data_IF_817906215964
#
_entry.id   IF_817906215964
#
_cell.length_a   1.000
_cell.length_b   1.000
_cell.length_c   1.000
_cell.angle_alpha   90.00
_cell.angle_beta   90.00
_cell.angle_gamma   90.00
#
_symmetry.space_group_name_H-M   'P 1'
#
loop_
_entity.id
_entity.type
_entity.pdbx_description
1 polymer ?
#
# COMPACT_ATOMS: atom_id res chain seq x y z
N UNK A 1 15.11 4.97 8.43
CA UNK A 1 15.23 3.57 7.76
C UNK A 1 15.50 3.21 6.44
N UNK A 2 14.83 3.62 5.57
CA UNK A 2 15.06 3.89 4.27
C UNK A 2 15.28 4.97 3.80
N UNK A 3 15.84 5.69 2.94
CA UNK A 3 16.12 7.31 2.48
C UNK A 3 16.50 6.90 0.68
N UNK A 4 15.58 7.74 -0.17
CA UNK A 4 16.06 7.79 -1.37
C UNK A 4 16.12 9.45 -1.77
N UNK A 5 16.90 9.78 -2.24
CA UNK A 5 17.10 10.93 -2.81
C UNK A 5 17.53 11.17 -4.38
N UNK A 6 16.53 11.73 -4.94
CA UNK A 6 16.63 11.72 -6.37
C UNK A 6 17.19 10.70 -7.25
N UNK A 7 16.40 9.31 -6.75
CA UNK A 7 17.00 8.14 -6.77
C UNK A 7 16.28 7.79 -8.67
N UNK A 8 17.76 7.50 -9.47
CA UNK A 8 16.65 7.53 -10.86
C UNK A 8 17.39 6.11 -11.28
N UNK A 9 16.94 5.21 -12.38
CA UNK A 9 17.17 4.11 -13.25
C UNK A 9 16.75 4.02 -14.48
N UNK A 10 17.85 4.18 -15.25
CA UNK A 10 17.50 3.69 -17.00
C UNK A 10 17.88 2.52 -17.66
N UNK A 11 16.94 2.57 -18.45
CA UNK A 11 17.18 1.16 -19.30
C UNK A 11 17.31 1.60 -20.51
N UNK A 12 19.05 1.93 -21.26
CA UNK A 12 18.55 2.28 -22.51
C UNK A 12 18.07 3.55 -21.92
N UNK A 13 16.85 4.17 -23.33
CA UNK A 13 16.68 5.24 -22.92
C UNK A 13 15.02 5.66 -22.25
N UNK A 14 15.32 4.57 -21.63
CA UNK A 14 13.36 4.64 -20.65
C UNK A 14 14.42 4.52 -19.42
N UNK A 15 13.74 5.67 -19.25
CA UNK A 15 13.80 6.19 -17.09
C UNK A 15 12.76 5.46 -16.49
N UNK A 16 13.11 4.20 -16.10
CA UNK A 16 11.98 3.17 -14.88
C UNK A 16 11.96 3.98 -13.99
N UNK A 17 13.27 4.81 -13.27
CA UNK A 17 12.64 5.34 -11.98
C UNK A 17 13.29 6.62 -12.33
N UNK A 18 12.78 8.16 -11.97
CA UNK A 18 12.55 9.48 -12.35
C UNK A 18 12.96 10.00 -11.23
N UNK A 19 13.70 10.66 -10.61
CA UNK A 19 14.07 11.42 -9.69
C UNK A 19 12.86 11.34 -8.16
N UNK A 20 13.05 9.50 -7.61
CA UNK A 20 12.27 9.15 -6.73
C UNK A 20 13.02 10.06 -5.33
N UNK A 21 12.53 10.48 -4.68
CA UNK A 21 12.64 10.68 -2.84
C UNK A 21 11.41 10.72 -2.45
N UNK A 22 12.47 9.68 -1.42
CA UNK A 22 11.06 9.49 -0.13
C UNK A 22 12.03 8.94 0.89
N UNK A 23 11.10 8.64 2.53
CA UNK A 23 11.82 8.24 3.37
C UNK A 23 11.03 7.14 3.87
N UNK A 24 11.37 6.07 4.97
CA UNK A 24 10.77 4.97 5.34
C UNK A 24 11.22 5.24 6.37
N UNK A 25 10.16 5.55 8.01
CA UNK A 25 10.82 5.36 9.03
C UNK A 25 10.86 4.00 9.61
N UNK A 26 11.86 3.66 10.73
CA UNK A 26 11.85 2.36 11.16
C UNK A 26 10.61 2.21 12.21
N UNK A 27 10.48 1.04 12.00
CA UNK A 27 8.94 0.22 12.41
C UNK A 27 7.79 0.65 11.85
N UNK A 28 8.21 1.05 10.32
CA UNK A 28 6.99 1.40 9.21
C UNK A 28 6.44 0.58 8.63
N UNK A 29 5.42 0.52 7.74
CA UNK A 29 5.16 0.02 6.75
C UNK A 29 4.68 0.81 5.74
N UNK A 30 5.59 0.70 4.89
CA UNK A 30 5.31 1.53 3.59
C UNK A 30 5.25 0.69 2.63
N UNK A 31 3.85 1.07 1.67
CA UNK A 31 3.66 0.35 0.52
C UNK A 31 3.94 1.63 -0.48
N UNK A 32 4.23 0.99 -1.82
CA UNK A 32 4.44 1.06 -2.72
C UNK A 32 3.47 0.58 -4.03
N UNK A 33 2.65 1.62 -4.23
CA UNK A 33 1.45 1.27 -5.13
C UNK A 33 1.54 1.99 -6.35
N UNK A 34 1.41 1.24 -7.64
CA UNK A 34 1.11 2.16 -8.85
C UNK A 34 0.75 0.43 -10.19
N UNK A 35 0.39 1.17 -11.03
CA UNK A 35 0.33 0.30 -12.11
C UNK A 35 1.79 -0.89 -12.72
N UNK A 36 0.93 -1.47 -13.51
CA UNK A 36 2.59 -2.70 -14.29
C UNK A 36 3.28 -1.47 -14.91
N UNK A 37 4.85 -1.70 -14.46
CA UNK A 37 5.52 -1.00 -15.38
C UNK A 37 5.40 0.66 -14.53
N UNK A 38 4.88 0.61 -13.66
CA UNK A 38 5.46 2.59 -12.47
C UNK A 38 6.26 2.38 -12.07
N UNK A 39 7.38 1.22 -12.42
CA UNK A 39 9.16 1.47 -11.26
C UNK A 39 9.19 0.74 -10.07
N UNK A 40 7.86 0.18 -9.72
CA UNK A 40 7.97 -0.74 -8.07
C UNK A 40 9.25 -1.78 -8.45
N UNK A 41 9.05 -2.48 -8.52
CA UNK A 41 10.03 -3.75 -8.72
C UNK A 41 11.45 -3.05 -9.65
N UNK A 42 11.89 -2.18 -10.28
CA UNK A 42 13.22 -1.47 -10.46
C UNK A 42 13.60 -0.82 -9.14
N UNK A 43 12.67 0.08 -8.16
CA UNK A 43 13.14 0.93 -6.99
C UNK A 43 13.27 -0.33 -6.25
N UNK A 44 13.01 -0.92 -5.90
CA UNK A 44 13.36 -2.24 -5.03
C UNK A 44 14.49 -2.50 -5.33
N UNK A 45 14.62 -3.65 -6.62
CA UNK A 45 15.94 -4.15 -6.64
C UNK A 45 17.13 -2.84 -6.56
N UNK A 46 17.02 -1.52 -6.88
CA UNK A 46 17.83 -0.41 -6.91
C UNK A 46 18.14 -0.84 -5.07
N UNK A 47 17.36 -0.40 -4.19
CA UNK A 47 17.24 -0.37 -2.69
C UNK A 47 18.01 -1.64 -2.18
N UNK A 48 17.99 -2.69 -2.82
CA UNK A 48 18.11 -4.30 -2.66
C UNK A 48 19.89 -4.55 -2.77
N UNK A 49 20.51 -3.35 -3.75
CA UNK A 49 21.92 -3.18 -4.21
C UNK A 49 21.74 -4.45 -5.62
N UNK A 50 20.56 -5.13 -6.24
CA UNK A 50 20.40 -5.82 -6.94
C UNK A 50 21.14 -5.24 -8.40
N UNK A 51 20.48 -3.83 -8.15
CA UNK A 51 20.76 -3.02 -9.64
C UNK A 51 21.39 -1.77 -8.86
N UNK A 52 22.58 -1.22 -9.66
CA UNK A 52 22.95 0.06 -9.00
C UNK A 52 22.21 1.00 -9.51
N UNK A 53 21.86 2.36 -9.09
CA UNK A 53 21.26 3.29 -9.65
C UNK A 53 22.44 3.96 -10.98
N UNK A 54 21.53 5.09 -11.63
CA UNK A 54 22.08 5.82 -12.88
C UNK A 54 22.66 6.77 -12.12
N UNK A 55 21.81 7.36 -11.03
CA UNK A 55 22.11 8.81 -10.28
C UNK A 55 20.70 8.75 -9.06
N UNK A 56 21.11 9.81 -8.27
CA UNK A 56 20.74 9.74 -6.82
C UNK A 56 21.40 9.00 -5.87
N UNK A 57 20.86 8.74 -4.90
CA UNK A 57 20.96 8.02 -3.07
C UNK A 57 20.41 7.11 -2.79
N UNK A 58 20.86 6.49 -1.85
CA UNK A 58 20.06 5.69 -0.86
C UNK A 58 20.65 5.27 0.15
N UNK A 59 20.24 5.23 0.89
CA UNK A 59 20.82 5.28 2.60
C UNK A 59 19.44 3.86 3.35
N UNK A 60 20.17 2.96 3.50
CA UNK A 60 19.46 1.80 4.38
C UNK A 60 19.94 1.30 5.55
N UNK A 61 19.09 1.64 6.81
CA UNK A 61 19.90 1.73 8.25
C UNK A 61 21.24 2.22 8.62
N UNK A 62 21.21 3.53 7.95
CA UNK A 62 22.63 4.15 7.80
C UNK A 62 23.68 3.71 7.42
N UNK A 63 23.73 2.48 6.33
CA UNK A 63 24.30 2.34 5.23
C UNK A 63 23.77 2.71 3.93
N UNK A 64 25.04 3.07 2.92
CA UNK A 64 24.66 3.90 1.87
C UNK A 64 24.82 2.54 0.91
N UNK A 65 23.67 2.62 -0.42
CA UNK A 65 23.93 1.12 -1.25
C UNK A 65 24.89 0.65 -1.97
N UNK A 66 26.00 1.79 -1.97
CA UNK A 66 27.27 1.50 -2.52
C UNK A 66 27.65 0.75 -1.78
N UNK A 67 27.96 0.47 -0.35
CA UNK A 67 28.08 -0.65 -0.04
C UNK A 67 27.38 -2.16 0.51
N UNK A 68 27.23 -2.59 -1.40
CA UNK A 68 26.28 -3.32 -1.26
C UNK A 68 26.17 -4.77 -0.14
N UNK A 69 26.95 -5.38 0.30
CA UNK A 69 27.14 -6.28 1.01
C UNK A 69 26.81 -5.94 2.49
N UNK A 70 27.21 -4.80 2.91
CA UNK A 70 26.67 -4.26 4.40
C UNK A 70 25.13 -4.06 3.59
N UNK A 71 24.70 -3.36 2.99
CA UNK A 71 23.25 -3.22 2.80
C UNK A 71 22.42 -4.58 2.69
N UNK A 72 22.82 -5.61 1.91
CA UNK A 72 22.31 -7.37 1.75
C UNK A 72 22.41 -7.74 2.94
N UNK A 73 23.46 -7.17 4.52
CA UNK A 73 23.21 -8.15 5.49
C UNK A 73 22.08 -7.00 6.79
N UNK A 74 21.31 -6.49 6.23
CA UNK A 74 20.49 -5.64 6.58
C UNK A 74 18.98 -5.68 6.09
N UNK A 75 19.03 -5.89 5.35
CA UNK A 75 17.86 -6.32 3.97
C UNK A 75 17.47 -7.83 3.67
N UNK A 76 16.01 -8.18 4.20
CA UNK A 76 15.87 -9.52 3.37
C UNK A 76 14.97 -8.48 1.95
N UNK A 77 14.65 -9.39 1.11
CA UNK A 77 14.31 -9.13 0.08
C UNK A 77 13.36 -10.54 -0.50
N UNK A 78 12.23 -10.53 -0.57
CA UNK A 78 11.08 -10.83 -1.30
C UNK A 78 11.12 -10.68 -3.08
N UNK A 79 11.63 -10.87 -3.70
CA UNK A 79 11.31 -10.83 -5.15
C UNK A 79 9.58 -11.22 -5.87
N UNK A 80 9.06 -10.98 -6.79
CA UNK A 80 8.15 -11.05 -7.15
C UNK A 80 7.89 -12.74 -7.54
N UNK A 81 8.78 -13.52 -8.21
CA UNK A 81 8.45 -14.55 -8.06
C UNK A 81 9.26 -15.57 -7.18
N UNK A 82 9.41 -14.81 -5.80
CA UNK A 82 10.01 -15.94 -4.51
C UNK A 82 11.54 -16.74 -4.90
N UNK A 83 12.25 -16.71 -5.88
CA UNK A 83 13.14 -17.71 -6.43
C UNK A 83 13.81 -18.67 -5.46
N UNK A 84 13.55 -20.12 -5.69
CA UNK A 84 13.52 -21.26 -4.77
C UNK A 84 14.08 -22.48 -5.52
N UNK A 85 15.06 -23.28 -5.03
CA UNK A 85 15.48 -24.64 -5.56
C UNK A 85 14.44 -25.65 -5.67
N UNK A 86 13.59 -25.85 -6.95
CA UNK A 86 12.49 -26.23 -6.79
C UNK A 86 12.39 -27.93 -6.41
N UNK A 87 13.71 -28.82 -6.73
CA UNK A 87 13.85 -29.85 -6.38
C UNK A 87 14.63 -30.13 -4.79
N UNK A 88 14.92 -29.11 -4.32
CA UNK A 88 15.27 -29.40 -2.97
C UNK A 88 13.97 -29.33 -1.75
N UNK A 89 14.23 -30.27 -0.88
CA UNK A 89 12.69 -30.16 0.33
C UNK A 89 13.24 -28.41 1.06
N UNK A 90 12.46 -27.79 1.95
CA UNK A 90 12.30 -26.77 2.59
C UNK A 90 13.05 -26.09 3.19
N UNK A 91 13.71 -27.79 4.12
CA UNK A 91 14.82 -27.17 4.98
C UNK A 91 16.23 -27.50 4.36
N UNK A 92 16.52 -28.22 3.43
CA UNK A 92 17.46 -27.77 2.49
C UNK A 92 17.48 -26.66 2.18
N UNK A 93 16.96 -26.24 1.35
CA UNK A 93 16.39 -24.65 0.90
C UNK A 93 17.21 -23.84 1.85
N UNK A 94 16.38 -23.92 2.99
CA UNK A 94 16.41 -22.48 3.57
C UNK A 94 17.94 -23.14 4.58
N UNK A 95 18.75 -24.38 4.77
CA UNK A 95 19.65 -24.52 5.35
C UNK A 95 20.99 -23.74 4.15
N UNK A 96 20.43 -23.57 2.83
CA UNK A 96 21.35 -23.13 2.11
C UNK A 96 21.78 -22.25 1.86
N UNK A 97 20.64 -20.90 2.19
CA UNK A 97 20.16 -19.52 1.96
C UNK A 97 21.02 -19.08 3.57
N UNK A 98 20.97 -20.29 4.65
CA UNK A 98 21.38 -19.54 5.41
C UNK A 98 23.28 -19.76 5.76
N UNK A 99 23.71 -20.66 4.90
CA UNK A 99 24.96 -20.75 4.96
C UNK A 99 25.43 -19.74 3.78
N UNK A 100 24.90 -18.96 2.88
CA UNK A 100 24.92 -17.95 1.94
C UNK A 100 25.10 -16.56 2.56
N UNK A 101 24.30 -16.52 3.52
CA UNK A 101 24.78 -15.48 4.89
C UNK A 101 25.56 -15.64 6.06
N UNK A 102 26.12 -17.07 5.56
CA UNK A 102 27.22 -17.17 6.78
C UNK A 102 27.00 -17.62 7.85
N UNK A 103 25.64 -17.64 7.92
CA UNK A 103 24.98 -18.00 9.71
C UNK A 103 25.48 -19.25 9.93
N UNK A 104 26.32 -19.39 11.63
CA UNK A 104 26.99 -20.07 12.13
C UNK A 104 26.31 -21.54 12.55
N UNK A 105 26.72 -22.36 11.29
CA UNK A 105 25.97 -24.19 12.04
C UNK A 105 25.76 -24.52 13.35
N UNK A 106 25.64 -23.61 14.18
CA UNK A 106 25.46 -24.06 15.67
C UNK A 106 23.79 -23.27 15.52
N UNK A 107 23.58 -22.26 14.75
CA UNK A 107 22.69 -21.57 15.50
C UNK A 107 21.81 -21.79 14.21
N UNK A 108 22.16 -22.54 13.11
CA UNK A 108 21.01 -22.36 11.43
C UNK A 108 19.62 -23.38 12.38
N UNK A 109 20.23 -24.56 12.40
CA UNK A 109 19.08 -25.52 13.10
C UNK A 109 17.87 -24.82 13.36
N UNK A 110 18.02 -23.78 14.60
CA UNK A 110 17.10 -23.21 15.39
C UNK A 110 16.68 -21.94 14.91
N UNK A 111 17.12 -21.21 14.34
CA UNK A 111 16.95 -20.10 13.43
C UNK A 111 15.92 -20.77 11.97
N UNK A 112 16.18 -21.80 11.60
CA UNK A 112 15.30 -22.42 10.40
C UNK A 112 13.81 -23.22 10.87
N UNK A 113 14.34 -23.45 12.80
CA UNK A 113 12.39 -23.57 13.04
C UNK A 113 11.74 -22.63 13.65
N UNK A 114 12.60 -21.58 14.04
CA UNK A 114 12.26 -20.33 14.55
C UNK A 114 11.35 -19.80 13.15
N UNK A 115 11.90 -19.75 11.63
CA UNK A 115 11.58 -19.18 10.70
C UNK A 115 10.46 -20.12 10.17
N UNK A 116 10.48 -21.17 10.69
CA UNK A 116 9.47 -22.21 10.20
C UNK A 116 8.13 -22.24 11.23
N UNK A 117 8.30 -21.47 12.28
CA UNK A 117 7.13 -21.08 12.77
C UNK A 117 6.35 -20.20 12.58
N UNK A 118 7.08 -18.93 12.51
CA UNK A 118 7.07 -17.72 11.87
C UNK A 118 6.02 -17.83 11.02
N UNK A 119 6.65 -18.16 9.95
CA UNK A 119 5.78 -18.57 8.35
C UNK A 119 4.85 -19.83 7.87
N UNK A 120 4.63 -20.48 9.21
CA UNK A 120 3.42 -21.88 9.43
C UNK A 120 4.11 -22.59 8.39
N UNK A 121 5.26 -23.12 8.31
CA UNK A 121 6.21 -24.52 7.56
C UNK A 121 6.55 -25.38 8.36
N UNK A 122 6.13 -26.18 9.38
CA UNK A 122 6.05 -26.85 10.00
C UNK A 122 5.93 -28.09 9.40
N UNK A 123 4.31 -28.03 8.78
CA UNK A 123 4.04 -29.14 8.02
C UNK A 123 4.98 -29.42 6.88
N UNK A 124 5.71 -28.66 6.56
CA UNK A 124 6.05 -28.87 4.91
C UNK A 124 7.51 -29.01 4.89
N UNK A 125 8.20 -28.96 6.07
CA UNK A 125 9.85 -28.63 6.06
C UNK A 125 10.43 -29.62 5.28
N UNK A 126 10.11 -30.78 5.29
CA UNK A 126 10.54 -32.13 4.57
C UNK A 126 9.97 -32.54 3.30
N UNK A 127 8.89 -31.92 2.46
CA UNK A 127 8.99 -31.54 1.36
C UNK A 127 9.37 -30.71 0.05
N UNK A 128 9.23 -30.98 -1.09
CA UNK A 128 9.74 -30.85 -1.96
C UNK A 128 9.18 -29.16 -2.38
N UNK A 129 9.82 -28.30 -2.92
CA UNK A 129 9.48 -27.06 -3.01
C UNK A 129 8.22 -26.57 -4.01
N UNK A 130 9.08 -27.99 -5.27
CA UNK A 130 8.04 -27.47 -6.63
C UNK A 130 6.76 -28.85 -6.20
N UNK A 131 6.61 -29.41 -5.21
CA UNK A 131 5.20 -29.94 -4.59
C UNK A 131 4.53 -29.51 -3.81
N UNK A 132 4.73 -27.63 -3.41
CA UNK A 132 3.60 -27.18 -2.78
C UNK A 132 3.23 -26.14 -3.56
N UNK A 133 2.01 -25.95 -2.61
CA UNK A 133 1.36 -24.71 -3.62
C UNK A 133 2.06 -23.27 -3.39
N UNK A 134 1.71 -22.41 -4.34
CA UNK A 134 1.90 -21.08 -4.71
C UNK A 134 2.10 -20.27 -3.21
N UNK A 135 1.09 -20.54 -2.43
CA UNK A 135 1.23 -20.02 -0.65
C UNK A 135 2.15 -20.26 0.04
N UNK A 136 2.23 -21.67 0.00
CA UNK A 136 3.64 -22.32 0.22
C UNK A 136 4.70 -21.35 0.24
N UNK A 137 5.36 -22.18 -1.25
CA UNK A 137 6.30 -21.12 -1.57
C UNK A 137 6.82 -19.75 -1.36
N UNK A 138 5.44 -19.21 -1.37
CA UNK A 138 5.44 -17.60 -0.75
C UNK A 138 5.85 -17.32 0.35
N UNK A 139 5.61 -18.47 1.54
CA UNK A 139 5.98 -18.39 3.16
C UNK A 139 7.78 -18.90 2.83
N UNK A 140 7.69 -19.76 2.56
CA UNK A 140 9.68 -20.34 1.92
C UNK A 140 9.98 -18.91 1.92
N UNK A 141 9.79 -18.24 0.84
CA UNK A 141 10.82 -17.60 -0.40
C UNK A 141 10.56 -16.03 1.36
N UNK A 142 9.06 -15.94 1.97
CA UNK A 142 9.32 -14.43 3.20
C UNK A 142 10.54 -15.22 4.12
N UNK A 143 10.49 -16.68 4.80
CA UNK A 143 11.45 -17.39 5.76
C UNK A 143 12.71 -17.41 5.39
N UNK A 144 12.84 -17.80 4.35
CA UNK A 144 14.30 -17.41 3.20
C UNK A 144 15.31 -15.88 3.40
N UNK A 145 14.03 -14.72 3.34
CA UNK A 145 14.73 -13.86 3.29
C UNK A 145 14.90 -13.30 4.76
N UNK A 146 14.40 -13.80 5.97
CA UNK A 146 14.34 -13.13 7.60
C UNK A 146 15.61 -14.32 7.80
N UNK A 147 15.97 -15.38 7.53
CA UNK A 147 17.06 -16.09 7.98
C UNK A 147 18.45 -15.42 8.64
N UNK A 148 18.76 -14.32 8.00
CA UNK A 148 19.89 -13.39 8.94
C UNK A 148 19.78 -12.66 9.86
N UNK A 149 17.93 -12.57 9.85
CA UNK A 149 17.58 -11.67 10.78
C UNK A 149 17.86 -9.68 10.51
N UNK A 150 17.14 -10.25 9.20
CA UNK A 150 16.95 -7.98 8.89
C UNK A 150 16.20 -7.36 9.84
N UNK A 151 17.12 -6.06 9.58
CA UNK A 151 16.28 -4.90 9.98
C UNK A 151 15.11 -4.44 9.49
N UNK A 152 15.09 -4.19 8.06
CA UNK A 152 14.07 -4.49 6.95
C UNK A 152 13.72 -5.50 5.77
N UNK A 153 12.57 -5.36 5.73
CA UNK A 153 12.12 -6.37 4.96
C UNK A 153 11.58 -5.45 3.40
N UNK A 154 11.95 -5.97 2.38
CA UNK A 154 11.43 -5.81 0.71
C UNK A 154 11.23 -6.41 0.64
N UNK A 155 9.66 -6.33 -0.14
CA UNK A 155 8.43 -7.41 -0.18
C UNK A 155 7.77 -6.87 -2.04
N UNK A 156 8.40 -7.72 -2.90
CA UNK A 156 8.07 -7.32 -4.42
C UNK A 156 6.72 -8.22 -4.77
N UNK A 157 5.26 -7.34 -4.41
CA UNK A 157 4.28 -8.23 -4.41
C UNK A 157 3.71 -9.46 -4.00
N UNK A 158 4.10 -9.39 -2.93
CA UNK A 158 3.95 -10.82 -1.48
C UNK A 158 2.69 -11.87 -1.62
N UNK A 159 1.57 -10.84 -2.31
CA UNK A 159 -0.04 -11.47 -2.41
C UNK A 159 -0.53 -11.48 -3.81
N UNK A 160 0.75 -11.92 -4.74
CA UNK A 160 0.33 -11.56 -5.86
C UNK A 160 0.24 -13.43 -6.52
N UNK A 161 -1.13 -13.65 -6.90
CA UNK A 161 -1.71 -14.88 -7.23
C UNK A 161 -1.57 -15.62 -6.45
N UNK A 162 -2.31 -15.43 -5.07
CA UNK A 162 -2.59 -15.98 -4.27
C UNK A 162 -4.30 -15.83 -3.71
N UNK A 163 -4.83 -16.99 -3.58
CA UNK A 163 -6.33 -16.85 -3.45
C UNK A 163 -6.99 -15.91 -1.76
N UNK A 164 -8.26 -15.66 -1.94
CA UNK A 164 -8.31 -14.48 -1.00
C UNK A 164 -7.64 -14.55 0.61
N UNK A 165 -7.93 -16.57 0.91
CA UNK A 165 -8.02 -16.27 2.28
C UNK A 165 -6.19 -16.99 2.72
N UNK A 166 -5.62 -16.83 1.16
CA UNK A 166 -4.06 -16.71 1.64
C UNK A 166 -3.11 -15.37 1.72
N UNK A 167 -3.94 -14.07 1.08
CA UNK A 167 -3.51 -13.28 1.14
C UNK A 167 -4.01 -12.34 2.54
N UNK A 168 -4.96 -13.14 3.44
CA UNK A 168 -5.38 -12.51 4.64
C UNK A 168 -4.39 -13.13 5.43
N UNK A 169 -3.71 -14.29 5.35
CA UNK A 169 -2.92 -15.04 6.03
C UNK A 169 -1.37 -14.31 5.92
N UNK A 170 -0.99 -13.89 4.59
CA UNK A 170 0.38 -12.93 4.14
C UNK A 170 -0.01 -11.31 5.23
N UNK A 171 -0.88 -10.98 5.12
CA UNK A 171 -1.30 -9.81 5.53
C UNK A 171 -0.86 -10.22 6.79
N UNK A 172 -1.34 -10.69 8.11
CA UNK A 172 -1.22 -10.89 9.17
C UNK A 172 -0.37 -10.95 9.25
N UNK A 173 1.18 -12.11 9.10
CA UNK A 173 2.02 -12.02 9.04
C UNK A 173 3.27 -10.84 8.59
N UNK A 174 2.75 -10.39 7.92
CA UNK A 174 3.68 -9.04 7.83
C UNK A 174 3.61 -7.87 8.32
N UNK A 175 1.92 -7.88 9.15
CA UNK A 175 2.08 -7.04 10.33
C UNK A 175 2.62 -7.61 11.65
N UNK A 176 2.88 -8.96 12.05
CA UNK A 176 3.46 -9.22 12.81
C UNK A 176 4.80 -8.73 12.52
N UNK A 177 5.42 -8.67 11.40
CA UNK A 177 6.68 -8.69 11.43
C UNK A 177 6.99 -7.51 11.31
N UNK A 178 6.32 -6.24 11.34
CA UNK A 178 6.53 -4.91 11.18
C UNK A 178 6.66 -4.75 12.71
N UNK A 179 5.99 -5.22 13.81
CA UNK A 179 6.08 -5.33 15.23
C UNK A 179 7.86 -5.14 15.82
N UNK A 180 8.30 -5.07 14.93
CA UNK A 180 10.00 -5.47 14.80
C UNK A 180 10.70 -5.23 14.07
N UNK A 181 10.18 -4.91 12.84
CA UNK A 181 10.51 -4.74 11.29
C UNK A 181 10.39 -3.42 10.87
N UNK A 182 11.28 -2.83 10.09
CA UNK A 182 10.60 -2.31 9.03
C UNK A 182 10.47 -2.83 7.88
N UNK A 183 9.14 -2.49 7.01
CA UNK A 183 8.62 -2.92 5.68
C UNK A 183 8.30 -1.91 4.62
N UNK A 184 8.93 -2.72 3.72
CA UNK A 184 8.30 -2.07 2.24
C UNK A 184 7.44 -2.76 1.48
N UNK A 185 6.87 -2.97 1.17
CA UNK A 185 5.99 -3.31 -0.40
C UNK A 185 5.44 -3.28 -1.16
N UNK A 186 5.78 -3.59 -2.32
CA UNK A 186 4.84 -3.15 -3.20
C UNK A 186 3.54 -4.00 -3.57
N UNK A 187 2.94 -3.30 -4.19
CA UNK A 187 1.52 -3.79 -4.91
C UNK A 187 0.74 -3.10 -5.65
N UNK A 188 -0.09 -3.90 -6.92
CA UNK A 188 -0.67 -2.95 -7.93
C UNK A 188 -2.66 -3.18 -7.29
N UNK A 189 -2.56 -3.65 -6.20
CA UNK A 189 -3.84 -4.12 -5.56
C UNK A 189 -3.85 -2.74 -4.75
N UNK A 190 -5.07 -2.14 -4.90
CA UNK A 190 -4.92 -1.06 -3.58
C UNK A 190 -5.53 -1.33 -2.23
N UNK A 191 -6.63 -2.09 -1.64
CA UNK A 191 -7.55 -2.56 -1.14
C UNK A 191 -6.25 -3.43 -0.32
N UNK A 192 -5.04 -4.03 -0.97
CA UNK A 192 -4.02 -4.42 -0.36
C UNK A 192 -2.95 -4.50 0.82
N UNK A 193 -2.63 -2.66 0.12
CA UNK A 193 -1.72 -2.23 0.52
C UNK A 193 -2.34 -0.97 1.85
N UNK A 194 -3.63 -0.79 1.76
CA UNK A 194 -4.12 0.30 2.76
C UNK A 194 -4.88 -0.70 3.84
N UNK A 195 -5.24 -2.42 3.71
CA UNK A 195 -5.26 -3.05 5.30
C UNK A 195 -3.77 -3.47 5.64
N UNK A 196 -2.64 -2.99 4.92
CA UNK A 196 -1.27 -3.22 5.72
C UNK A 196 -0.26 -2.25 5.91
N UNK A 197 -0.58 -1.37 4.96
CA UNK A 197 0.44 0.06 5.63
C UNK A 197 -0.05 0.83 6.02
N UNK A 198 0.98 1.73 6.92
CA UNK A 198 0.64 2.69 7.62
C UNK A 198 0.89 3.84 6.73
N UNK A 199 1.32 4.03 5.61
CA UNK A 199 1.62 5.14 4.65
C UNK A 199 1.88 4.29 3.59
N UNK A 200 1.96 5.18 1.92
CA UNK A 200 1.93 4.58 0.45
C UNK A 200 2.26 5.32 0.02
N UNK A 201 3.22 5.02 -0.77
CA UNK A 201 3.20 5.95 -2.10
C UNK A 201 2.86 5.36 -3.55
N UNK A 202 2.39 6.00 -4.15
CA UNK A 202 1.73 6.30 -5.38
C UNK A 202 2.81 6.79 -6.39
N UNK A 203 3.47 5.72 -7.27
CA UNK A 203 4.33 5.94 -8.28
C UNK A 203 3.36 5.51 -9.90
N UNK A 204 3.85 6.56 -10.63
CA UNK A 204 3.71 6.29 -12.20
C UNK A 204 4.50 6.65 -13.35
N UNK A 205 4.98 5.76 -14.45
CA UNK A 205 5.65 6.50 -15.23
C UNK A 205 7.15 6.76 -14.38
N UNK A 206 7.48 5.99 -13.03
CA UNK A 206 9.05 6.60 -12.44
C UNK A 206 8.71 7.55 -11.82
N UNK A 207 7.94 8.10 -11.42
CA UNK A 207 7.70 9.27 -10.45
C UNK A 207 6.88 9.12 -9.62
N UNK A 208 6.80 9.36 -8.33
CA UNK A 208 6.20 9.95 -7.30
C UNK A 208 5.41 10.55 -7.38
N UNK A 209 4.10 10.24 -7.40
CA UNK A 209 2.63 11.13 -7.46
C UNK A 209 2.14 11.94 -6.65
N UNK A 210 2.35 10.75 -5.44
CA UNK A 210 2.03 10.91 -3.96
C UNK A 210 2.13 10.14 -2.74
N UNK A 211 2.64 10.47 -1.60
CA UNK A 211 3.11 9.75 -0.60
C UNK A 211 1.96 10.79 0.48
N UNK A 212 1.68 9.60 1.77
CA UNK A 212 1.00 9.85 2.58
C UNK A 212 -0.13 8.50 3.02
N UNK A 213 -1.00 8.74 4.63
CA UNK A 213 -1.65 7.77 5.00
C UNK A 213 -2.87 7.46 4.04
N UNK A 214 -3.68 6.57 3.99
CA UNK A 214 -4.47 6.33 3.49
C UNK A 214 -5.80 7.75 3.47
N UNK A 215 -5.87 8.11 4.74
CA UNK A 215 -6.49 9.38 4.45
C UNK A 215 -6.21 10.59 4.31
N UNK A 216 -4.98 10.69 3.98
CA UNK A 216 -4.16 11.98 3.63
C UNK A 216 -4.27 11.61 1.60
N UNK A 217 -3.91 10.61 1.95
CA UNK A 217 -4.19 10.27 0.19
C UNK A 217 -5.82 10.43 -0.35
N UNK A 218 -6.39 9.91 0.48
CA UNK A 218 -7.76 9.95 0.01
C UNK A 218 -8.59 11.61 -0.40
N UNK A 219 -8.06 12.26 0.53
CA UNK A 219 -8.18 13.92 0.56
C UNK A 219 -7.41 14.37 -0.57
N UNK A 220 -6.30 13.88 -1.15
CA UNK A 220 -6.20 14.35 -2.72
C UNK A 220 -7.38 13.86 -3.73
N UNK A 221 -7.93 13.54 -3.76
CA UNK A 221 -9.34 12.95 -4.65
C UNK A 221 -10.08 13.78 -4.72
N UNK A 222 -10.58 14.57 -3.57
CA UNK A 222 -12.00 15.52 -3.95
C UNK A 222 -11.48 16.74 -3.88
N UNK A 223 -11.75 17.30 -4.32
CA UNK A 223 -12.39 18.76 -4.57
C UNK A 223 -12.93 19.89 -3.56
N UNK A 224 -12.99 18.91 -3.00
CA UNK A 224 -13.79 19.41 -1.58
C UNK A 224 -15.11 17.85 -0.95
N UNK A 225 -15.95 18.90 0.18
CA UNK A 225 -16.64 17.55 0.51
C UNK A 225 -18.19 17.49 -0.49
N UNK A 226 -18.62 16.23 -0.06
CA UNK A 226 -20.16 16.19 -1.50
C UNK A 226 -20.83 15.29 -0.44
N UNK A 227 -21.83 16.20 -0.21
CA UNK A 227 -23.59 15.47 0.64
C UNK A 227 -24.39 15.00 -0.78
N UNK A 228 -24.61 13.80 -0.29
CA UNK A 228 -25.52 13.51 -1.50
C UNK A 228 -27.53 13.60 -0.14
N UNK A 229 -28.56 13.68 -1.17
CA UNK A 229 -29.37 14.55 -0.49
C UNK A 229 -31.22 14.17 -1.06
N UNK A 230 -31.47 13.55 -0.60
CA UNK A 230 -32.95 13.02 -1.15
C UNK A 230 -34.28 14.04 -0.11
N UNK A 231 -34.88 14.72 -0.60
CA UNK A 231 -35.93 15.28 0.55
C UNK A 231 -37.56 14.85 -0.21
N UNK A 232 -38.39 14.74 0.74
CA UNK A 232 -39.52 14.13 -0.36
C UNK A 232 -40.62 15.19 -0.75
N UNK A 233 -40.58 16.49 -0.34
CA UNK A 233 -41.44 17.55 -0.94
C UNK A 233 -40.14 19.01 -1.39
N UNK A 234 -40.71 19.58 -2.36
CA UNK A 234 -39.58 20.34 -3.11
C UNK A 234 -39.77 21.54 -2.17
N UNK A 235 -40.76 22.16 -1.75
CA UNK A 235 -41.08 23.47 -1.03
C UNK A 235 -40.15 23.61 0.23
N UNK A 236 -40.35 23.05 1.07
CA UNK A 236 -39.66 22.67 2.42
C UNK A 236 -38.45 21.97 1.83
N UNK A 237 -37.81 21.70 0.82
CA UNK A 237 -36.26 21.07 0.66
C UNK A 237 -35.71 22.62 0.07
N UNK A 238 -36.53 23.68 -0.39
CA UNK A 238 -35.73 24.80 -1.37
C UNK A 238 -35.27 25.48 -0.05
N UNK A 239 -36.09 25.62 1.41
CA UNK A 239 -36.02 26.34 2.35
C UNK A 239 -34.42 25.51 3.53
N UNK A 240 -34.77 24.21 3.32
CA UNK A 240 -33.51 23.34 3.61
C UNK A 240 -32.34 23.97 3.31
N UNK A 241 -32.50 24.07 1.68
CA UNK A 241 -31.06 24.18 0.96
C UNK A 241 -30.99 25.78 0.87
N UNK A 242 -31.45 26.82 1.04
CA UNK A 242 -31.42 28.39 1.58
C UNK A 242 -30.63 28.47 3.07
N UNK A 243 -30.93 27.52 4.07
CA UNK A 243 -30.36 27.24 5.26
C UNK A 243 -28.66 26.64 5.00
N UNK A 244 -28.77 25.95 4.11
CA UNK A 244 -27.50 25.29 3.85
C UNK A 244 -26.27 26.71 3.35
N UNK A 245 -26.75 27.42 2.06
CA UNK A 245 -26.52 28.14 1.61
C UNK A 245 -25.66 29.45 2.68
N UNK A 246 -26.36 29.62 3.67
CA UNK A 246 -26.36 30.81 4.53
C UNK A 246 -25.32 30.62 5.15
N UNK A 247 -25.60 29.11 5.60
CA UNK A 247 -24.30 28.65 7.07
C UNK A 247 -23.07 28.55 5.65
N UNK A 248 -23.19 27.82 5.02
CA UNK A 248 -21.96 27.20 3.84
C UNK A 248 -21.92 28.41 2.35
N UNK A 249 -21.36 29.25 2.43
CA UNK A 249 -21.40 30.24 1.41
C UNK A 249 -20.78 29.71 0.20
N UNK A 250 -19.49 29.01 0.14
CA UNK A 250 -18.69 28.54 -0.43
C UNK A 250 -19.54 27.33 -1.49
N UNK A 251 -20.56 26.64 -1.05
CA UNK A 251 -21.06 25.42 -1.13
C UNK A 251 -21.96 25.72 -2.48
N UNK A 252 -21.38 24.91 -3.45
CA UNK A 252 -22.37 24.55 -4.53
C UNK A 252 -23.67 23.56 -4.14
N UNK A 253 -24.86 23.98 -5.10
CA UNK A 253 -25.63 23.01 -5.00
C UNK A 253 -26.40 22.78 -6.35
N UNK A 254 -26.39 21.22 -6.82
CA UNK A 254 -26.84 20.62 -8.10
C UNK A 254 -28.45 20.23 -7.74
N UNK A 255 -29.38 20.72 -7.82
CA UNK A 255 -30.55 20.07 -7.95
C UNK A 255 -31.46 19.43 -8.60
N UNK A 256 -32.02 18.07 -8.53
CA UNK A 256 -33.14 17.73 -9.66
C UNK A 256 -34.19 16.93 -8.86
N UNK A 257 -35.28 17.29 -9.47
CA UNK A 257 -36.72 16.89 -8.92
C UNK A 257 -37.26 16.25 -9.47
N UNK A 258 -37.46 14.86 -8.42
CA UNK A 258 -37.44 13.43 -9.09
C UNK A 258 -38.77 13.30 -8.44
N UNK A 259 -40.19 12.60 -8.48
CA UNK A 259 -41.24 11.68 -7.89
C UNK A 259 -41.62 12.61 -7.17
N UNK A 260 -41.89 13.76 -7.50
CA UNK A 260 -42.28 14.84 -6.30
C UNK A 260 -41.38 14.99 -5.26
N UNK A 261 -40.05 14.52 -4.90
CA UNK A 261 -39.20 14.99 -4.38
C UNK A 261 -38.12 15.83 -4.80
N UNK A 262 -36.72 16.05 -3.94
CA UNK A 262 -36.09 16.80 -4.21
C UNK A 262 -34.42 16.04 -4.42
N UNK A 263 -33.90 15.48 -5.13
CA UNK A 263 -32.46 15.29 -5.37
C UNK A 263 -31.52 16.28 -5.58
N UNK A 264 -30.74 16.40 -4.39
CA UNK A 264 -29.25 17.50 -4.54
C UNK A 264 -28.43 16.57 -4.23
N UNK A 265 -27.01 17.37 -4.94
CA UNK A 265 -25.58 17.13 -4.30
C UNK A 265 -25.09 18.19 -3.83
N UNK A 266 -24.67 18.44 -3.05
CA UNK A 266 -24.22 19.46 -2.06
C UNK A 266 -22.54 19.44 -2.32
N UNK A 267 -21.84 20.40 -2.81
CA UNK A 267 -20.45 20.26 -2.48
C UNK A 267 -19.76 21.62 -2.12
N UNK A 268 -18.85 21.01 -1.29
CA UNK A 268 -17.77 22.08 -0.33
C UNK A 268 -16.56 22.24 -1.21
N UNK A 269 -16.21 23.23 -1.01
CA UNK A 269 -14.38 23.62 -1.55
C UNK A 269 -13.23 22.65 -0.63
N UNK A 270 -13.99 22.84 0.69
CA UNK A 270 -13.52 22.58 1.80
C UNK A 270 -13.25 21.03 2.28
N UNK A 271 -12.76 19.89 1.76
CA UNK A 271 -12.79 18.60 2.54
C UNK A 271 -13.05 18.19 3.59
N UNK A 272 -12.61 19.22 4.55
CA UNK A 272 -12.96 18.83 6.11
C UNK A 272 -14.07 18.84 6.46
N UNK A 273 -14.94 20.31 5.67
CA UNK A 273 -16.42 20.40 6.43
C UNK A 273 -17.33 19.49 6.52
N UNK A 274 -18.35 19.07 7.53
CA UNK A 274 -18.85 18.15 7.66
C UNK A 274 -20.73 18.94 7.50
N UNK A 275 -21.19 18.55 6.60
CA UNK A 275 -22.09 19.37 6.02
C UNK A 275 -23.45 18.33 6.48
N UNK A 276 -23.05 16.93 6.99
CA UNK A 276 -24.22 16.03 7.00
C UNK A 276 -25.23 16.46 8.44
N UNK A 277 -24.65 16.97 9.73
CA UNK A 277 -25.34 17.29 10.57
C UNK A 277 -26.14 19.07 10.41
N UNK A 278 -25.79 19.82 9.66
CA UNK A 278 -25.82 20.51 9.30
C UNK A 278 -27.16 20.47 8.54
N UNK A 279 -27.16 20.03 7.24
CA UNK A 279 -28.15 19.15 6.72
C UNK A 279 -29.46 18.19 7.21
N UNK A 280 -29.00 17.86 8.33
CA UNK A 280 -30.39 17.26 8.91
C UNK A 280 -30.98 18.39 9.96
N UNK A 281 -30.24 19.21 10.60
CA UNK A 281 -30.93 20.41 11.08
C UNK A 281 -31.55 21.22 10.39
N UNK A 282 -31.17 21.45 9.22
CA UNK A 282 -31.48 22.06 7.93
C UNK A 282 -33.16 21.60 8.02
N UNK A 283 -33.28 20.68 7.31
CA UNK A 283 -33.96 19.48 7.11
C UNK A 283 -35.34 19.54 8.15
N UNK A 284 -34.90 19.38 9.58
CA UNK A 284 -35.59 19.61 10.63
C UNK A 284 -36.52 20.89 11.08
N UNK A 285 -35.38 21.92 10.75
CA UNK A 285 -36.03 23.63 10.71
C UNK A 285 -37.34 23.48 9.76
N UNK A 286 -36.65 23.28 8.29
CA UNK A 286 -37.98 23.61 7.21
C UNK A 286 -39.25 22.59 6.94
N UNK A 287 -38.94 21.80 8.61
CA UNK A 287 -39.76 20.51 7.93
C UNK A 287 -40.05 19.55 7.12
N UNK A 288 -38.81 19.74 6.17
CA UNK A 288 -38.82 19.01 4.88
C UNK A 288 -38.81 17.03 5.80
N UNK A 289 -39.13 16.41 5.34
CA UNK A 289 -38.72 14.74 5.19
C UNK A 289 -37.31 14.61 4.74
N UNK A 290 -36.38 13.92 5.44
CA UNK A 290 -35.61 13.55 4.91
C UNK A 290 -35.73 11.99 4.68
N UNK A 291 -35.55 12.00 2.85
CA UNK A 291 -35.57 10.60 2.59
C UNK A 291 -34.03 9.40 2.45
N UNK A 292 -32.50 10.48 2.23
CA UNK A 292 -31.49 10.10 2.09
C UNK A 292 -30.35 11.29 2.56
N UNK A 293 -29.96 10.86 3.03
CA UNK A 293 -28.26 11.65 3.43
C UNK A 293 -27.23 10.61 3.31
N UNK A 294 -26.75 11.04 2.45
CA UNK A 294 -25.25 10.38 2.22
C UNK A 294 -23.92 11.46 1.60
N UNK A 295 -22.95 11.25 2.93
CA UNK A 295 -21.54 11.92 2.64
C UNK A 295 -20.89 10.98 1.86
N UNK A 296 -20.49 11.82 0.40
CA UNK A 296 -19.35 11.04 -0.20
C UNK A 296 -18.39 11.07 0.67
N UNK A 297 -17.73 9.86 0.78
CA UNK A 297 -16.12 10.17 1.59
C UNK A 297 -15.60 9.72 0.17
N UNK A 298 -14.10 10.07 0.39
CA UNK A 298 -13.06 10.46 -0.69
C UNK A 298 -12.75 8.97 -1.03
N UNK A 299 -12.60 8.43 -1.66
CA UNK A 299 -12.08 6.68 -1.77
C UNK A 299 -10.91 7.07 -2.34
N UNK A 300 -10.40 6.39 -2.09
CA UNK A 300 -8.76 5.99 -2.53
C UNK A 300 -8.35 5.48 -4.08
N UNK A 301 -9.64 4.42 -4.45
CA UNK A 301 -9.31 4.34 -5.72
C UNK A 301 -9.53 5.46 -6.74
N UNK A 302 -10.45 6.59 -6.71
CA UNK A 302 -10.78 7.51 -6.94
C UNK A 302 -8.90 8.03 -7.77
N UNK A 303 -8.76 8.78 -6.34
CA UNK A 303 -7.37 9.20 -6.15
C UNK A 303 -6.50 8.48 -6.64
N UNK A 304 -6.08 7.18 -6.67
CA UNK A 304 -5.60 6.25 -7.72
C UNK A 304 -5.52 6.39 -9.11
N UNK A 305 -7.05 5.58 -9.21
CA UNK A 305 -6.91 5.92 -10.91
C UNK A 305 -6.73 7.07 -11.34
N UNK A 306 -6.99 8.55 -10.47
CA UNK A 306 -6.43 10.10 -11.14
C UNK A 306 -4.87 10.33 -11.91
N UNK A 307 -4.20 9.56 -10.48
CA UNK A 307 -3.04 9.99 -10.58
C UNK A 307 -2.01 8.93 -11.30
N UNK A 308 -2.61 7.85 -11.68
CA UNK A 308 -2.37 6.56 -12.29
C UNK A 308 -2.94 6.81 -13.73
N UNK A 309 -3.42 8.31 -14.35
CA UNK A 309 -3.69 7.99 -15.72
C UNK A 309 -4.70 7.18 -16.36
N UNK A 310 -5.87 6.56 -15.71
CA UNK A 310 -7.24 6.06 -16.32
C UNK A 310 -7.22 5.57 -17.26
N UNK A 311 -6.28 4.90 -17.91
CA UNK A 311 -6.59 3.98 -19.10
C UNK A 311 -6.94 2.59 -18.38
N UNK A 312 -8.04 2.61 -18.05
CA UNK A 312 -8.50 1.24 -18.56
C UNK A 312 -8.80 0.38 -19.95
#
# INVERSE_FOLDING_TARGET
MIQAESLTRFYGDLAAVKDLSFHVRRGEVMGLLGPNGAGKSTTMKVLTCFLPPSSGKAVIDGVPIEKALDVRRRVGYLPENAPSYADLDVNTHLRFIGQMHSLPKATLADRILEMAGVCGLHTVLHRRIDELSKGFRQRVGLAASMLHDPECLILDEPTTGLDPNQIVEIRHLIRRLAEKKTVLLSSHVLPEVEAVCDRMMIIDGGELRAMGTAAELARLGHGGAILHVHLKEAGPADAAFALMLEQFPDMDIDRQEKDGGMLAVLRHPDPDVEMSEAMFRAAVHSEATLLELRQETARLEDVFRRLTGGQT
#
